data_IF_726168783213
#
_entry.id   IF_726168783213
#
_cell.length_a   1.000
_cell.length_b   1.000
_cell.length_c   1.000
_cell.angle_alpha   90.00
_cell.angle_beta   90.00
_cell.angle_gamma   90.00
#
_symmetry.space_group_name_H-M   'P 1'
#
loop_
_entity.id
_entity.type
_entity.pdbx_description
1 polymer ?
#
# COMPACT_ATOMS: atom_id res chain seq x y z
N UNK A 1 25.31 7.66 -13.01
CA UNK A 1 24.28 7.16 -12.56
C UNK A 1 23.00 7.70 -13.95
N UNK A 2 22.48 7.08 -14.70
CA UNK A 2 21.93 7.40 -15.84
C UNK A 2 20.36 7.95 -14.75
N UNK A 3 19.94 9.25 -15.16
CA UNK A 3 18.50 9.69 -14.52
C UNK A 3 17.43 9.17 -14.56
N UNK A 4 17.37 7.86 -15.36
CA UNK A 4 15.70 7.23 -15.65
C UNK A 4 16.05 6.11 -14.29
N UNK A 5 17.47 6.03 -13.43
CA UNK A 5 17.10 4.45 -12.55
C UNK A 5 17.22 5.37 -11.34
N UNK A 6 17.28 6.84 -11.43
CA UNK A 6 16.69 7.29 -9.78
C UNK A 6 15.28 7.47 -9.59
N UNK A 7 14.47 7.99 -11.11
CA UNK A 7 12.85 7.77 -10.92
C UNK A 7 12.61 6.55 -10.83
N UNK A 8 12.74 5.17 -11.30
CA UNK A 8 12.35 3.95 -10.86
C UNK A 8 12.45 3.45 -10.03
N UNK A 9 13.63 3.69 -9.42
CA UNK A 9 14.21 3.24 -7.74
C UNK A 9 13.28 4.37 -6.84
N UNK A 10 12.65 5.48 -6.86
CA UNK A 10 12.14 6.66 -6.62
C UNK A 10 10.42 5.99 -6.61
N UNK A 11 10.07 5.92 -7.27
CA UNK A 11 8.59 5.42 -7.68
C UNK A 11 8.74 3.82 -6.99
N UNK A 12 9.10 2.81 -7.00
CA UNK A 12 9.08 1.64 -5.93
C UNK A 12 10.00 1.98 -4.64
N UNK A 13 10.04 2.96 -4.50
CA UNK A 13 11.24 2.98 -2.93
C UNK A 13 10.02 1.83 -1.80
N UNK A 14 8.70 2.34 -2.25
CA UNK A 14 7.62 2.14 -0.92
C UNK A 14 7.99 0.67 -0.99
N UNK A 15 7.59 -0.17 -2.29
CA UNK A 15 8.05 -1.49 -2.51
C UNK A 15 8.82 -2.41 -2.18
N UNK A 16 10.32 -1.62 -2.06
CA UNK A 16 11.48 -1.97 -1.78
C UNK A 16 11.77 -1.70 -0.25
N UNK A 17 10.75 -1.18 0.30
CA UNK A 17 10.98 -1.16 1.78
C UNK A 17 10.51 -2.49 2.49
N UNK A 18 9.41 -2.82 1.53
CA UNK A 18 8.47 -4.25 2.11
C UNK A 18 9.27 -5.38 1.53
N UNK A 19 9.92 -5.36 0.37
CA UNK A 19 10.77 -6.03 0.06
C UNK A 19 11.84 -6.79 1.20
N UNK A 20 12.55 -5.32 1.70
CA UNK A 20 13.19 -5.26 2.62
C UNK A 20 13.40 -5.58 4.16
N UNK A 21 12.17 -5.48 4.47
CA UNK A 21 11.05 -5.75 5.63
C UNK A 21 10.59 -7.05 5.88
N UNK A 22 10.54 -7.80 4.93
CA UNK A 22 9.93 -9.10 4.50
C UNK A 22 11.77 -10.19 4.31
N UNK A 23 12.32 -10.17 3.65
CA UNK A 23 13.57 -9.94 3.67
C UNK A 23 14.37 -10.16 5.17
N UNK A 24 14.01 -9.38 5.63
CA UNK A 24 14.77 -9.34 7.31
C UNK A 24 13.45 -10.49 7.98
N UNK A 25 12.28 -10.59 7.90
CA UNK A 25 11.33 -11.37 8.83
C UNK A 25 12.13 -13.03 8.26
N UNK A 26 11.99 -13.34 7.17
CA UNK A 26 12.55 -14.36 6.51
C UNK A 26 14.45 -15.04 7.39
N UNK A 27 15.09 -14.64 7.52
CA UNK A 27 16.03 -14.12 8.48
C UNK A 27 16.05 -14.30 9.71
N UNK A 28 15.02 -13.75 10.40
CA UNK A 28 14.43 -13.96 11.88
C UNK A 28 13.94 -15.33 12.38
N UNK A 29 13.31 -15.59 10.87
CA UNK A 29 12.73 -17.51 11.15
C UNK A 29 13.97 -17.97 10.88
N UNK A 30 15.27 -17.73 9.87
CA UNK A 30 16.32 -18.95 9.46
C UNK A 30 16.83 -19.03 11.12
N UNK A 31 17.44 -17.36 11.62
CA UNK A 31 17.98 -17.69 12.57
C UNK A 31 17.92 -17.79 13.93
N UNK A 32 16.35 -18.20 14.44
CA UNK A 32 15.41 -18.27 15.43
C UNK A 32 15.83 -19.56 15.68
N UNK A 33 16.58 -19.76 17.49
CA UNK A 33 17.03 -21.18 17.77
C UNK A 33 15.63 -22.26 18.00
N UNK A 34 15.56 -23.23 17.50
CA UNK A 34 14.34 -24.09 17.68
C UNK A 34 14.05 -25.43 16.61
N UNK A 35 13.79 -26.39 17.38
CA UNK A 35 13.93 -27.43 16.17
C UNK A 35 13.28 -27.83 16.00
N UNK A 36 11.34 -27.27 16.76
CA UNK A 36 9.98 -27.53 15.87
C UNK A 36 9.82 -26.16 15.89
N UNK A 37 9.25 -25.73 14.99
CA UNK A 37 8.16 -25.05 14.65
C UNK A 37 7.56 -23.92 15.97
N UNK A 38 7.40 -24.55 16.98
CA UNK A 38 6.80 -24.17 17.93
C UNK A 38 8.01 -23.59 18.48
N UNK A 39 8.53 -24.13 19.27
CA UNK A 39 9.89 -24.02 19.54
C UNK A 39 10.89 -22.68 18.65
N UNK A 40 10.46 -22.27 17.67
CA UNK A 40 10.87 -20.88 16.49
C UNK A 40 10.24 -20.05 16.91
N UNK A 41 8.76 -20.33 17.28
CA UNK A 41 7.96 -18.82 17.70
C UNK A 41 7.85 -18.80 18.90
N UNK A 42 8.18 -19.38 19.88
CA UNK A 42 8.77 -18.86 21.21
C UNK A 42 10.40 -17.88 20.72
N UNK A 43 10.88 -18.71 20.07
CA UNK A 43 12.31 -18.29 20.00
C UNK A 43 12.68 -16.70 19.05
N UNK A 44 11.01 -16.55 18.40
CA UNK A 44 11.31 -15.78 17.22
C UNK A 44 11.43 -14.20 17.48
N UNK A 45 11.74 -13.70 18.77
CA UNK A 45 12.03 -12.37 19.37
C UNK A 45 13.45 -12.80 19.20
N UNK A 46 14.11 -13.47 19.49
CA UNK A 46 15.52 -13.83 19.72
C UNK A 46 16.39 -13.70 17.93
N UNK A 47 15.40 -14.37 17.06
CA UNK A 47 15.94 -14.48 15.54
C UNK A 47 15.82 -13.15 14.82
N UNK A 48 14.99 -12.61 15.68
CA UNK A 48 14.13 -10.89 15.75
C UNK A 48 15.29 -9.69 15.94
N UNK A 49 15.91 -10.09 16.79
CA UNK A 49 16.89 -9.30 17.35
C UNK A 49 18.36 -9.66 16.98
N UNK A 50 18.85 -10.78 16.46
CA UNK A 50 19.83 -11.42 15.81
C UNK A 50 19.73 -10.72 13.85
N UNK A 51 18.75 -10.73 13.18
CA UNK A 51 18.18 -10.78 12.19
C UNK A 51 18.77 -8.68 11.67
N UNK A 52 18.17 -7.79 13.00
CA UNK A 52 18.47 -6.71 12.82
C UNK A 52 19.81 -6.20 13.32
N UNK A 53 20.56 -6.80 13.68
CA UNK A 53 22.06 -6.83 14.70
C UNK A 53 22.81 -6.16 13.39
N UNK A 54 22.53 -6.58 12.23
CA UNK A 54 22.93 -6.59 10.80
C UNK A 54 22.20 -5.70 9.64
N UNK A 55 22.08 -4.31 9.65
CA UNK A 55 21.59 -3.38 8.69
C UNK A 55 21.29 -3.71 6.99
N UNK A 56 22.66 -4.80 7.03
CA UNK A 56 22.91 -6.00 5.13
C UNK A 56 21.20 -6.38 5.06
N UNK A 57 20.34 -6.37 4.15
CA UNK A 57 19.84 -7.68 3.56
C UNK A 57 20.35 -8.87 3.35
N UNK A 58 19.62 -9.59 3.58
CA UNK A 58 19.84 -11.40 3.56
C UNK A 58 20.20 -11.32 1.94
N UNK A 59 21.58 -12.00 1.53
CA UNK A 59 21.88 -12.08 0.52
C UNK A 59 21.70 -14.23 0.47
N UNK A 60 20.79 -14.69 1.29
CA UNK A 60 20.12 -16.14 1.17
C UNK A 60 18.69 -15.94 0.19
N UNK A 61 19.05 -17.04 -0.62
CA UNK A 61 18.16 -17.02 -1.82
C UNK A 61 16.71 -16.94 -1.33
N UNK A 62 16.39 -17.98 -0.29
CA UNK A 62 15.30 -18.12 0.59
C UNK A 62 14.72 -16.96 0.82
N UNK A 63 15.40 -16.35 1.43
CA UNK A 63 15.03 -14.85 2.21
C UNK A 63 14.58 -13.48 1.57
N UNK A 64 15.58 -13.82 -0.07
CA UNK A 64 15.12 -13.00 -1.14
C UNK A 64 13.75 -13.22 -2.22
N UNK A 65 13.36 -14.56 -1.96
CA UNK A 65 12.27 -15.23 -2.47
C UNK A 65 11.13 -14.79 -1.19
N UNK A 66 11.20 -14.92 0.02
CA UNK A 66 9.88 -14.37 0.99
C UNK A 66 9.89 -12.67 0.99
N UNK A 67 10.98 -11.51 0.63
CA UNK A 67 10.79 -10.83 0.21
C UNK A 67 9.95 -10.31 -0.89
N UNK A 68 10.52 -11.12 -2.05
CA UNK A 68 9.70 -10.54 -3.06
C UNK A 68 8.30 -11.05 -2.87
N UNK A 69 7.74 -12.34 -2.56
CA UNK A 69 6.96 -13.03 -2.14
C UNK A 69 5.74 -11.54 -1.42
N UNK A 70 6.49 -11.66 -0.79
CA UNK A 70 5.47 -10.48 0.41
C UNK A 70 5.26 -8.92 0.00
N UNK A 71 6.37 -8.76 -0.72
CA UNK A 71 6.11 -7.57 -1.74
C UNK A 71 5.25 -7.08 -2.67
N UNK A 72 5.35 -8.63 -3.32
CA UNK A 72 3.98 -8.81 -4.16
C UNK A 72 2.60 -9.23 -3.92
N UNK A 73 2.32 -9.61 -2.73
CA UNK A 73 1.26 -9.89 -1.65
C UNK A 73 0.65 -8.30 -0.87
N UNK A 74 1.75 -7.73 -1.01
CA UNK A 74 0.95 -6.23 -0.37
C UNK A 74 0.76 -5.23 -1.45
N UNK A 75 1.32 -5.66 -2.56
CA UNK A 75 0.81 -4.88 -4.03
C UNK A 75 -0.17 -5.47 -4.61
N UNK A 76 -0.52 -6.61 -4.31
CA UNK A 76 -2.22 -7.21 -4.51
C UNK A 76 -3.20 -6.43 -3.51
N UNK A 77 -2.56 -6.31 -2.57
CA UNK A 77 -3.54 -5.81 -1.56
C UNK A 77 -4.08 -4.66 -1.57
N UNK A 78 -2.90 -4.22 -2.12
CA UNK A 78 -3.16 -2.54 -2.43
C UNK A 78 -3.80 -2.22 -3.56
N UNK A 79 -3.64 -2.97 -3.99
CA UNK A 79 -4.46 -3.13 -5.88
C UNK A 79 -5.44 -3.10 -5.69
N UNK A 80 -6.18 -4.09 -4.80
CA UNK A 80 -7.34 -4.69 -4.61
C UNK A 80 -7.83 -3.91 -4.19
N UNK A 81 -7.46 -3.37 -2.71
CA UNK A 81 -7.84 -2.09 -2.01
C UNK A 81 -8.14 -0.93 -2.88
N UNK A 82 -7.59 -0.35 -4.11
CA UNK A 82 -7.59 0.91 -4.49
C UNK A 82 -8.50 0.77 -5.29
N UNK A 83 -8.73 -0.52 -6.14
CA UNK A 83 -9.87 -0.96 -7.24
C UNK A 83 -11.21 -0.95 -6.35
N UNK A 84 -11.22 -1.21 -5.02
CA UNK A 84 -12.65 -1.27 -4.57
C UNK A 84 -12.33 0.25 -3.84
N UNK A 85 -11.85 1.00 -4.00
CA UNK A 85 -11.88 2.67 -3.15
C UNK A 85 -13.49 3.08 -3.95
N UNK A 86 -13.90 3.28 -3.00
CA UNK A 86 -15.39 3.79 -3.05
C UNK A 86 -15.68 5.19 -3.71
N UNK A 87 -14.43 5.83 -4.55
CA UNK A 87 -14.59 7.00 -5.13
C UNK A 87 -15.68 7.52 -6.81
N UNK A 88 -15.71 6.06 -7.16
CA UNK A 88 -16.93 6.19 -8.44
C UNK A 88 -18.07 5.26 -7.75
N UNK A 89 -19.35 6.01 -7.68
CA UNK A 89 -20.39 4.82 -7.57
C UNK A 89 -20.27 4.29 -8.84
N UNK A 90 -20.23 3.09 -9.46
CA UNK A 90 -20.41 2.64 -10.58
C UNK A 90 -21.74 2.47 -10.83
N UNK A 91 -22.00 2.69 -12.02
CA UNK A 91 -23.85 3.08 -12.06
C UNK A 91 -23.90 4.51 -12.32
N UNK A 92 -23.78 5.78 -11.48
CA UNK A 92 -24.55 6.44 -11.72
C UNK A 92 -23.34 7.57 -12.73
N UNK A 93 -24.01 7.95 -13.93
CA UNK A 93 -23.40 8.91 -14.71
C UNK A 93 -22.88 10.02 -13.97
N UNK A 94 -22.40 10.85 -14.83
CA UNK A 94 -21.40 11.80 -14.34
C UNK A 94 -22.23 13.15 -14.64
N UNK A 95 -23.73 13.06 -14.84
CA UNK A 95 -24.70 14.27 -15.26
C UNK A 95 -25.75 14.17 -14.37
N UNK A 96 -25.61 13.44 -13.46
CA UNK A 96 -27.00 13.01 -12.28
C UNK A 96 -27.22 14.19 -10.99
N UNK A 97 -26.12 15.23 -11.40
CA UNK A 97 -25.97 16.55 -10.66
C UNK A 97 -27.18 17.20 -10.96
N UNK A 98 -28.37 16.88 -10.22
CA UNK A 98 -29.40 17.84 -10.87
C UNK A 98 -29.10 19.32 -9.82
N UNK A 99 -28.35 20.27 -10.88
CA UNK A 99 -28.20 21.46 -10.58
C UNK A 99 -29.56 22.37 -10.03
N UNK A 100 -30.12 22.44 -9.18
CA UNK A 100 -31.08 23.18 -8.85
C UNK A 100 -31.63 23.94 -9.40
N UNK A 101 -32.87 24.10 -9.97
CA UNK A 101 -33.73 25.10 -10.84
C UNK A 101 -33.70 26.44 -10.39
N UNK A 102 -32.75 27.07 -11.93
CA UNK A 102 -32.70 28.57 -11.69
C UNK A 102 -34.40 29.17 -11.74
N UNK A 103 -35.49 28.70 -11.54
CA UNK A 103 -36.19 29.37 -11.57
C UNK A 103 -36.37 30.25 -10.08
N UNK A 104 -35.46 30.20 -9.11
CA UNK A 104 -35.66 30.89 -8.31
C UNK A 104 -35.29 32.06 -8.29
N UNK A 105 -34.33 32.15 -9.09
CA UNK A 105 -33.57 33.61 -9.39
C UNK A 105 -34.34 34.59 -10.16
N UNK A 106 -35.16 34.16 -11.04
CA UNK A 106 -35.89 34.77 -12.43
C UNK A 106 -37.14 35.53 -11.35
N UNK A 107 -37.84 34.85 -10.01
CA UNK A 107 -38.59 35.51 -9.46
C UNK A 107 -38.22 36.93 -8.43
N UNK A 108 -36.87 36.89 -8.28
CA UNK A 108 -36.61 38.23 -7.61
C UNK A 108 -35.95 39.28 -8.52
N UNK A 109 -35.73 39.08 -9.60
CA UNK A 109 -35.13 39.83 -10.59
C UNK A 109 -36.43 39.99 -11.61
N UNK A 110 -37.76 40.08 -11.26
CA UNK A 110 -38.71 40.92 -11.74
C UNK A 110 -39.32 42.22 -10.79
N UNK A 111 -38.69 43.34 -11.47
CA UNK A 111 -38.70 44.61 -10.76
C UNK A 111 -40.00 45.18 -11.50
N UNK A 112 -41.22 45.59 -10.30
CA UNK A 112 -42.59 45.75 -10.38
C UNK A 112 -43.82 45.21 -10.40
N UNK A 113 -43.82 44.43 -9.43
CA UNK A 113 -45.23 44.22 -9.03
C UNK A 113 -45.43 44.68 -7.98
N UNK A 114 -45.87 45.95 -8.22
CA UNK A 114 -46.91 46.61 -6.96
C UNK A 114 -48.30 46.44 -7.80
N UNK A 115 -49.39 45.63 -6.94
CA UNK A 115 -50.43 45.93 -6.28
C UNK A 115 -51.15 45.06 -5.11
#
# INVERSE_FOLDING_TARGET
MKPELKKLLILNAPYLLFVYLFDKIGQAVRLAPGADLSGKVLSIADGFSAAFANPLPSLAPMDLLIGIVGAVLIRLMVYFKGKNAKKYRKGIEYGSARWGNCRRYKALHRPGISK
#
